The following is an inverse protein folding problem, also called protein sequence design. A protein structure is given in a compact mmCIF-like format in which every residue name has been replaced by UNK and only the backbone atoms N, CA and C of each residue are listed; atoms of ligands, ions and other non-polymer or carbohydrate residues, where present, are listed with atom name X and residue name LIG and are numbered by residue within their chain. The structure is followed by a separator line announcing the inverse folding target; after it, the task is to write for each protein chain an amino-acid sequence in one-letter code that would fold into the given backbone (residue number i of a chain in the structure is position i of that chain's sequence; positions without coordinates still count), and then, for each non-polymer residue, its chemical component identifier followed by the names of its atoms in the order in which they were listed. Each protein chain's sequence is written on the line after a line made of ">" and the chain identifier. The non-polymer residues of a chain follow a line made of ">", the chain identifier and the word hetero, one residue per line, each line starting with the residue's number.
data_IF_549983412352
#
_entry.id   IF_549983412352
#
_cell.length_a   1.000
_cell.length_b   1.000
_cell.length_c   1.000
_cell.angle_alpha   90.00
_cell.angle_beta   90.00
_cell.angle_gamma   90.00
#
_symmetry.space_group_name_H-M   'P 1'
#
loop_
_entity.id
_entity.type
_entity.pdbx_description
1 polymer ?
#
# COMPACT_ATOMS: atom_id res chain seq x y z
N UNK A 1 13.47 12.04 -12.71
CA UNK A 1 12.22 11.15 -13.50
C UNK A 1 12.11 10.40 -12.56
N UNK A 2 11.18 9.76 -11.01
CA UNK A 2 11.38 8.92 -10.78
C UNK A 2 10.76 7.57 -11.29
N UNK A 3 11.18 6.57 -12.08
CA UNK A 3 11.03 5.10 -12.32
C UNK A 3 9.76 5.00 -11.33
N UNK A 4 8.45 4.91 -11.13
CA UNK A 4 7.47 4.52 -10.47
C UNK A 4 7.32 2.83 -10.69
N UNK A 5 7.74 2.36 -9.29
CA UNK A 5 7.95 0.92 -8.82
C UNK A 5 6.77 0.45 -8.92
N UNK A 6 7.15 -0.89 -8.51
CA UNK A 6 5.37 -2.12 -8.99
C UNK A 6 5.04 -1.75 -7.94
N UNK A 7 5.60 -1.53 -6.51
CA UNK A 7 4.65 -0.82 -4.94
C UNK A 7 4.14 0.23 -5.58
N UNK A 8 4.85 1.55 -5.81
CA UNK A 8 4.15 2.94 -6.21
C UNK A 8 2.76 2.87 -6.67
N UNK A 9 2.74 1.58 -7.96
CA UNK A 9 1.65 1.47 -8.52
C UNK A 9 0.25 1.07 -7.29
N UNK A 10 0.39 0.20 -6.38
CA UNK A 10 -0.74 -0.09 -5.89
C UNK A 10 -0.93 0.31 -4.75
N UNK A 11 0.49 1.09 -3.46
CA UNK A 11 0.49 1.50 -2.20
C UNK A 11 0.53 3.13 -2.48
N UNK A 12 0.08 3.83 -1.88
CA UNK A 12 1.13 4.64 -0.62
C UNK A 12 1.49 4.74 0.63
N UNK A 13 2.59 6.00 0.77
CA UNK A 13 3.42 5.00 2.10
C UNK A 13 3.21 6.18 2.82
N UNK A 14 2.65 5.33 4.25
CA UNK A 14 1.97 5.95 5.57
C UNK A 14 3.37 5.80 6.83
N UNK A 15 4.24 6.42 6.54
CA UNK A 15 5.01 6.17 8.10
C UNK A 15 4.11 6.74 9.41
N UNK A 16 3.57 7.38 9.22
CA UNK A 16 3.24 8.38 10.43
C UNK A 16 2.57 6.92 11.35
N UNK A 17 1.86 5.85 10.81
CA UNK A 17 1.46 4.88 11.38
C UNK A 17 1.84 3.41 10.81
N UNK A 18 3.28 3.24 10.17
CA UNK A 18 4.05 2.28 10.58
C UNK A 18 3.54 1.34 9.10
N UNK A 19 2.28 1.85 8.08
CA UNK A 19 1.68 1.06 6.86
C UNK A 19 1.96 1.31 5.27
N UNK A 20 1.46 0.61 4.87
CA UNK A 20 1.35 0.90 3.63
C UNK A 20 -0.34 1.04 2.87
N UNK A 21 -0.99 2.27 2.33
CA UNK A 21 -2.48 2.53 2.13
C UNK A 21 -2.39 1.30 0.72
N UNK A 22 -2.99 0.71 0.65
CA UNK A 22 -3.53 0.39 -0.76
C UNK A 22 -4.29 1.18 -1.26
N UNK A 23 -3.72 1.89 -2.82
CA UNK A 23 -4.58 2.94 -3.19
C UNK A 23 -6.35 2.50 -3.79
N UNK A 24 -6.12 1.11 -3.88
CA UNK A 24 -7.56 0.63 -5.01
C UNK A 24 -8.55 0.81 -3.98
N UNK A 25 -8.44 0.22 -2.80
CA UNK A 25 -9.37 -0.16 -1.43
C UNK A 25 -9.58 0.21 -0.65
N UNK A 26 -7.89 1.45 -0.16
CA UNK A 26 -8.13 1.99 0.74
C UNK A 26 -7.58 1.58 2.14
N UNK A 27 -7.23 0.55 2.12
CA UNK A 27 -6.54 -0.45 3.26
C UNK A 27 -5.34 0.15 3.76
N UNK A 28 -5.29 0.04 5.51
CA UNK A 28 -3.95 -0.30 5.50
C UNK A 28 -3.26 -1.83 5.62
N UNK A 29 -2.30 -1.75 4.86
CA UNK A 29 -1.20 -3.23 4.99
C UNK A 29 -0.48 -2.88 5.44
N UNK A 30 0.13 -4.36 6.21
CA UNK A 30 1.70 -4.56 6.55
C UNK A 30 2.40 -4.99 5.48
N UNK A 31 3.58 -4.55 5.07
CA UNK A 31 4.23 -5.36 4.17
C UNK A 31 4.17 -7.02 4.27
N UNK A 32 4.39 -7.74 5.31
CA UNK A 32 4.07 -9.34 5.42
C UNK A 32 3.04 -9.55 5.11
N UNK A 33 1.92 -8.46 4.19
CA UNK A 33 0.71 -9.07 4.15
C UNK A 33 0.46 -8.62 2.87
N UNK A 34 1.42 -7.50 2.26
CA UNK A 34 0.96 -7.11 0.46
C UNK A 34 0.63 -8.18 -0.13
N UNK A 35 2.09 -9.49 -0.48
CA UNK A 35 1.43 -10.26 -1.55
C UNK A 35 -0.09 -10.90 -1.60
N UNK A 36 -0.38 -11.19 -0.36
CA UNK A 36 -1.41 -11.95 -0.11
C UNK A 36 -2.82 -11.28 -0.44
N UNK A 37 -2.29 -9.47 0.48
CA UNK A 37 -3.68 -8.90 -0.01
C UNK A 37 -3.81 -8.55 -1.53
N UNK A 38 -3.20 -8.33 -2.30
CA UNK A 38 -2.71 -8.10 -3.88
C UNK A 38 -3.14 -9.56 -4.62
N UNK A 39 -3.20 -10.19 -4.51
CA UNK A 39 -3.05 -11.89 -5.14
C UNK A 39 -4.63 -12.16 -4.52
N UNK A 40 -5.78 -11.75 -3.11
CA UNK A 40 -6.67 -11.87 -3.08
C UNK A 40 -7.89 -11.37 -3.26
N UNK A 41 -7.30 -9.96 -2.92
CA UNK A 41 -8.21 -8.49 -3.31
C UNK A 41 -8.33 -8.45 -4.47
N UNK A 42 -7.20 -7.82 -5.46
CA UNK A 42 -7.02 -7.82 -6.65
C UNK A 42 -6.85 -8.68 -7.87
N UNK A 43 -6.81 -10.15 -7.67
CA UNK A 43 -5.92 -10.75 -8.27
C UNK A 43 -4.97 -10.52 -9.00
N UNK A 44 -3.99 -9.88 -8.24
CA UNK A 44 -2.65 -9.43 -9.34
C UNK A 44 -1.65 -11.05 -9.21
N UNK A 45 -0.83 -11.47 -10.29
CA UNK A 45 -0.31 -12.23 -10.77
C UNK A 45 1.18 -12.60 -9.35
N UNK A 46 1.08 -13.40 -9.05
CA UNK A 46 2.19 -14.08 -8.44
C UNK A 46 3.70 -13.06 -8.45
N UNK A 47 4.44 -13.05 -9.71
CA UNK A 47 5.52 -12.63 -9.91
C UNK A 47 5.30 -11.35 -9.19
N UNK A 48 4.09 -10.13 -10.04
CA UNK A 48 4.24 -8.88 -9.64
C UNK A 48 3.81 -8.38 -8.11
N UNK A 49 3.10 -9.39 -7.66
CA UNK A 49 2.59 -9.47 -6.24
C UNK A 49 3.86 -9.65 -5.12
N UNK A 50 4.61 -10.39 -5.41
CA UNK A 50 6.35 -10.84 -5.08
C UNK A 50 6.97 -9.42 -5.09
N UNK A 51 7.41 -9.11 -6.12
CA UNK A 51 8.36 -7.89 -6.68
C UNK A 51 7.36 -6.65 -5.95
N UNK A 52 6.68 -6.44 -5.71
CA UNK A 52 5.79 -5.33 -4.83
C UNK A 52 6.08 -5.60 -3.18
N UNK A 53 5.56 -6.94 -2.88
CA UNK A 53 5.75 -7.19 -1.31
C UNK A 53 7.54 -7.15 -0.96
N UNK A 54 8.56 -7.58 -1.55
CA UNK A 54 9.98 -7.08 -1.61
C UNK A 54 10.23 -5.21 -1.50
N UNK A 55 9.57 -5.15 -2.45
CA UNK A 55 9.90 -3.42 -2.49
C UNK A 55 9.20 -2.74 -1.33
N UNK A 56 7.83 -2.93 -1.04
CA UNK A 56 7.46 -2.66 0.27
C UNK A 56 8.30 -2.82 1.32
N UNK A 57 8.78 -3.99 1.73
CA UNK A 57 9.43 -4.50 2.56
C UNK A 57 10.69 -3.51 2.71
N UNK A 58 10.68 -2.91 1.95
CA UNK A 58 12.37 -2.51 1.69
C UNK A 58 11.93 -0.53 2.09
N UNK A 59 10.79 -0.09 2.44
CA UNK A 59 10.07 1.13 2.66
C UNK A 59 10.87 1.49 4.00
N UNK A 60 11.33 2.44 4.35
CA UNK A 60 11.87 2.93 5.56
C UNK A 60 11.04 3.39 6.39
N UNK A 61 10.06 2.90 7.41
CA UNK A 61 9.23 3.34 8.53
C UNK A 61 7.81 2.45 8.51
N UNK A 62 7.95 1.70 7.62
CA UNK A 62 6.70 0.53 7.58
C UNK A 62 7.23 -0.56 8.88
N UNK A 63 6.01 -1.17 9.62
CA UNK A 63 6.20 -1.97 10.26
C UNK A 63 6.13 -3.24 9.75
N UNK A 64 6.79 -4.29 9.38
CA UNK A 64 6.56 -5.80 9.11
C UNK A 64 5.33 -6.74 9.48
N UNK A 65 5.45 -6.55 10.51
CA UNK A 65 4.77 -7.71 11.19
C UNK A 65 3.23 -7.29 12.57
N UNK A 66 2.39 -7.12 12.45
CA UNK A 66 1.00 -6.63 13.48
C UNK A 66 1.74 -6.73 15.11
N UNK A 67 2.71 -7.71 15.02
CA UNK A 67 2.86 -7.49 16.69
C UNK A 67 4.11 -6.75 17.22
N UNK A 68 4.41 -5.74 16.00
CA UNK A 68 5.32 -4.83 16.27
C UNK A 68 4.39 -3.39 15.97
N UNK A 69 3.65 -3.49 15.66
CA UNK A 69 2.58 -2.03 15.26
C UNK A 69 1.91 -1.35 16.69
N UNK A 70 2.48 -0.02 16.75
CA UNK A 70 1.92 0.80 17.69
C UNK A 70 0.84 1.16 17.98
N UNK A 71 -0.75 0.46 18.32
CA UNK A 71 -1.45 1.14 17.55
C UNK A 71 -1.97 2.85 18.98
N UNK A 72 -1.95 3.79 17.98
CA UNK A 72 -1.96 5.02 18.81
C UNK A 72 -3.69 5.10 19.77
N UNK A 73 -4.10 5.53 20.77
CA UNK A 73 -5.08 5.56 21.07
C UNK A 73 -5.39 6.29 20.76
N UNK A 74 -5.38 7.50 20.20
CA UNK A 74 -6.14 8.38 19.04
C UNK A 74 -5.75 8.44 17.71
N UNK A 75 -6.57 8.81 16.85
CA UNK A 75 -6.47 9.35 15.48
C UNK A 75 -7.60 10.65 15.15
N UNK A 76 -6.61 11.53 15.33
CA UNK A 76 -7.40 13.24 15.44
C UNK A 76 -7.67 13.16 14.22
N UNK A 77 -7.36 12.87 13.00
CA UNK A 77 -8.11 13.65 11.91
C UNK A 77 -7.95 12.18 10.34
N UNK A 78 -8.81 11.92 9.75
CA UNK A 78 -8.50 11.51 8.86
C UNK A 78 -7.43 11.09 7.74
N UNK A 79 -7.07 9.83 7.51
CA UNK A 79 -5.37 9.19 6.77
C UNK A 79 -5.59 10.04 5.62
N UNK A 80 -4.57 11.05 5.01
CA UNK A 80 -4.98 11.33 3.44
C UNK A 80 -3.91 10.25 2.63
N UNK A 81 -5.01 9.78 2.08
CA UNK A 81 -3.81 9.06 0.85
C UNK A 81 -3.74 9.72 -0.49
N UNK A 82 -3.05 9.56 -1.33
CA UNK A 82 -3.06 9.88 -3.05
C UNK A 82 -4.60 9.51 -3.86
N UNK A 83 -5.02 10.07 -3.77
CA UNK A 83 -6.72 9.76 -4.73
C UNK A 83 -6.00 9.63 -6.10
N UNK A 84 -5.92 8.16 -6.67
CA UNK A 84 -6.29 8.20 -7.71
C UNK A 84 -6.84 8.70 -8.87
N UNK A 85 -6.31 10.00 -9.98
CA UNK A 85 -7.22 10.89 -10.89
C UNK A 85 -7.74 9.92 -11.46
N UNK A 86 -8.79 10.04 -11.16
CA UNK A 86 -10.46 9.77 -11.85
C UNK A 86 -10.47 10.73 -13.07
N UNK A 87 -9.65 10.66 -14.35
CA UNK A 87 -9.68 11.35 -15.63
C UNK A 87 -8.70 10.14 -16.70
N UNK A 88 -9.55 9.13 -17.10
CA UNK A 88 -9.59 8.34 -18.46
C UNK A 88 -10.53 7.50 -18.94
N UNK A 89 -11.83 7.63 -18.83
CA UNK A 89 -12.88 6.91 -19.49
C UNK A 89 -14.02 7.83 -19.87
N UNK A 90 -14.01 8.86 -20.96
CA UNK A 90 -15.04 9.38 -21.62
C UNK A 90 -14.38 9.25 -22.90
N UNK A 91 -14.36 8.19 -23.76
CA UNK A 91 -14.11 7.95 -24.93
C UNK A 91 -14.88 7.01 -25.67
N UNK A 92 -16.24 7.13 -25.86
CA UNK A 92 -17.22 6.22 -26.87
C UNK A 92 -17.96 7.32 -28.13
#
# INVERSE_FOLDING_TARGET
>A
MAESSIADDYFDHLVEYGLAICKECRYGILPSQVKSHLQRAHRISRKQADSAAEEVSNWVGLVEYASELLVPEQVAQPIKYSQPSVYHIMGG
#
